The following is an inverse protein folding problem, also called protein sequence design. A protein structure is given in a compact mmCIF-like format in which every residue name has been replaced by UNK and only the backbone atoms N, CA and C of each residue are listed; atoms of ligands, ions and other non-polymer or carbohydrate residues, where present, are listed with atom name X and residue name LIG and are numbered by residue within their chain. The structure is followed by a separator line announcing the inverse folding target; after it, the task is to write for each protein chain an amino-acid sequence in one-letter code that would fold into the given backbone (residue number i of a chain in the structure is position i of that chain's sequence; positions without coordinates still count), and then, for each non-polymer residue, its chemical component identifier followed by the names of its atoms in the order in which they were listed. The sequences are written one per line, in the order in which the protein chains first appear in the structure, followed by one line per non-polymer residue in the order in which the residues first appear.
data_IF_597716987732
#
_entry.id   IF_597716987732
#
_cell.length_a   1.000
_cell.length_b   1.000
_cell.length_c   1.000
_cell.angle_alpha   90.00
_cell.angle_beta   90.00
_cell.angle_gamma   90.00
#
_symmetry.space_group_name_H-M   'P 1'
#
loop_
_entity.id
_entity.type
_entity.pdbx_description
1 polymer ?
#
# COMPACT_ATOMS: atom_id res chain seq x y z
N UNK A 1 33.01 -8.81 -45.54
CA UNK A 1 34.81 -8.17 -45.72
C UNK A 1 35.07 -7.00 -44.69
N UNK A 2 36.32 -7.56 -44.25
CA UNK A 2 37.36 -7.58 -44.28
C UNK A 2 37.72 -5.89 -44.58
N UNK A 3 38.96 -5.15 -44.29
CA UNK A 3 40.58 -5.82 -43.18
C UNK A 3 41.09 -4.03 -42.74
N UNK A 4 41.15 -4.03 -41.72
CA UNK A 4 42.63 -5.12 -40.80
C UNK A 4 44.04 -3.46 -41.62
N UNK A 5 45.05 -3.34 -40.38
CA UNK A 5 46.35 -2.77 -40.29
C UNK A 5 45.98 -1.65 -40.25
N UNK A 6 46.89 -0.91 -38.98
CA UNK A 6 48.14 -0.87 -38.66
C UNK A 6 48.91 0.05 -39.28
N UNK A 7 50.11 0.82 -39.36
CA UNK A 7 51.44 0.81 -38.02
C UNK A 7 52.03 2.26 -37.50
N UNK A 8 52.56 2.32 -36.68
CA UNK A 8 54.00 1.66 -35.64
C UNK A 8 54.93 3.02 -35.82
N UNK A 9 55.58 3.29 -34.83
CA UNK A 9 56.44 4.44 -34.80
C UNK A 9 57.14 5.03 -33.03
N UNK A 10 57.67 4.04 -32.61
CA UNK A 10 59.60 4.46 -32.60
C UNK A 10 59.86 5.98 -31.58
N UNK A 11 60.45 5.99 -31.08
CA UNK A 11 62.07 5.12 -30.72
C UNK A 11 62.25 5.25 -29.16
N UNK A 12 62.91 3.80 -28.58
CA UNK A 12 64.22 3.86 -27.65
C UNK A 12 64.63 5.64 -26.83
N UNK A 13 65.36 5.44 -25.36
CA UNK A 13 66.46 4.32 -25.04
C UNK A 13 65.83 4.27 -23.34
N UNK A 14 66.66 3.86 -22.50
CA UNK A 14 68.31 3.35 -22.56
C UNK A 14 68.41 2.01 -21.12
N UNK A 15 68.95 1.87 -21.09
CA UNK A 15 69.24 0.42 -20.05
C UNK A 15 70.19 0.83 -18.55
N UNK A 16 70.24 -0.22 -17.86
CA UNK A 16 70.88 -0.68 -16.41
C UNK A 16 70.54 -1.66 -15.81
N UNK A 17 71.47 -2.76 -15.42
CA UNK A 17 71.07 -3.96 -14.83
C UNK A 17 71.47 -3.84 -13.37
N UNK A 18 70.96 -5.03 -12.36
CA UNK A 18 71.14 -5.09 -11.22
C UNK A 18 69.19 -6.05 -10.54
N UNK A 19 69.99 -6.55 -9.34
CA UNK A 19 70.97 -6.91 -8.48
C UNK A 19 70.30 -7.73 -7.27
N UNK A 20 69.48 -8.70 -7.49
CA UNK A 20 68.81 -10.10 -6.57
C UNK A 20 68.50 -9.50 -5.16
N UNK A 21 67.93 -9.95 -4.62
CA UNK A 21 67.16 -11.62 -4.09
C UNK A 21 65.75 -11.91 -4.35
N UNK A 22 64.95 -12.97 -4.31
CA UNK A 22 63.92 -13.27 -3.85
C UNK A 22 63.44 -13.37 -2.45
N UNK A 23 62.94 -12.99 -1.96
CA UNK A 23 61.90 -12.72 -0.82
C UNK A 23 60.54 -13.82 -0.96
N UNK A 24 60.71 -14.92 -0.47
CA UNK A 24 59.74 -16.43 0.14
C UNK A 24 59.10 -15.82 1.21
N UNK A 25 58.11 -14.77 1.25
CA UNK A 25 57.76 -14.61 2.64
C UNK A 25 56.46 -15.60 2.78
N UNK A 26 56.40 -16.48 3.35
CA UNK A 26 55.24 -17.34 3.21
C UNK A 26 53.95 -16.47 4.49
N UNK A 27 52.90 -16.21 3.81
CA UNK A 27 51.78 -16.35 4.44
C UNK A 27 50.88 -17.14 5.54
N UNK A 28 51.29 -16.73 6.82
CA UNK A 28 50.78 -17.79 8.18
C UNK A 28 49.64 -17.37 7.65
N UNK A 29 48.03 -18.75 7.67
CA UNK A 29 47.48 -18.49 7.51
C UNK A 29 47.11 -18.45 9.40
N UNK A 30 46.50 -17.26 9.71
CA UNK A 30 45.77 -16.83 10.43
C UNK A 30 44.46 -17.79 10.98
N UNK A 31 44.31 -18.84 11.59
CA UNK A 31 43.36 -19.39 12.26
C UNK A 31 42.18 -18.46 12.28
N UNK A 32 40.98 -17.61 11.33
CA UNK A 32 40.17 -16.76 12.44
C UNK A 32 39.29 -17.68 13.55
N UNK A 33 38.83 -17.49 14.56
CA UNK A 33 38.07 -18.38 15.62
C UNK A 33 36.50 -19.02 14.80
N UNK A 34 36.87 -20.29 15.11
CA UNK A 34 35.17 -20.74 14.76
C UNK A 34 34.00 -19.90 15.15
N UNK A 35 34.12 -19.24 16.12
CA UNK A 35 32.88 -18.37 16.80
C UNK A 35 32.52 -16.86 16.26
N UNK A 36 33.54 -16.36 15.30
CA UNK A 36 33.64 -15.59 14.61
C UNK A 36 32.41 -15.08 13.40
N UNK A 37 32.23 -16.58 12.56
CA UNK A 37 31.36 -16.90 11.52
C UNK A 37 29.74 -17.38 12.16
N UNK A 38 30.00 -18.33 13.42
CA UNK A 38 28.72 -18.68 14.20
C UNK A 38 28.20 -17.41 14.79
N UNK A 39 28.28 -16.58 15.12
CA UNK A 39 27.77 -15.35 15.73
C UNK A 39 27.67 -14.48 14.41
N UNK A 40 28.58 -14.29 13.46
CA UNK A 40 27.98 -13.15 12.19
C UNK A 40 27.10 -14.06 11.56
N UNK A 41 26.36 -15.35 11.44
CA UNK A 41 25.27 -16.15 10.70
C UNK A 41 24.32 -15.98 12.15
N UNK A 42 24.17 -15.50 13.50
CA UNK A 42 23.36 -15.50 14.41
C UNK A 42 23.03 -13.85 14.48
N UNK A 43 24.30 -13.09 14.07
CA UNK A 43 23.98 -11.57 14.24
C UNK A 43 22.93 -11.38 12.51
N UNK A 44 23.62 -12.36 11.40
CA UNK A 44 22.70 -11.96 10.07
C UNK A 44 21.38 -12.38 10.07
N UNK A 45 20.73 -14.06 11.33
CA UNK A 45 19.33 -14.60 11.53
C UNK A 45 18.72 -13.24 12.48
N UNK A 46 19.50 -12.44 13.48
CA UNK A 46 19.64 -11.52 14.04
C UNK A 46 19.07 -9.80 13.29
N UNK A 47 19.46 -10.02 12.24
CA UNK A 47 18.55 -9.15 11.36
C UNK A 47 17.02 -9.36 11.82
N UNK A 48 16.64 -9.07 13.15
CA UNK A 48 15.22 -9.69 13.61
C UNK A 48 14.41 -8.68 12.04
N UNK A 49 13.46 -9.61 11.94
CA UNK A 49 12.42 -8.60 10.84
C UNK A 49 11.74 -7.63 11.93
N UNK A 50 12.66 -5.86 11.46
CA UNK A 50 11.81 -5.42 12.06
C UNK A 50 10.04 -5.24 12.10
N UNK A 51 9.71 -5.14 13.50
CA UNK A 51 8.11 -5.19 13.04
C UNK A 51 7.52 -4.33 12.12
N UNK A 52 6.49 -5.21 11.32
CA UNK A 52 6.22 -3.99 10.08
C UNK A 52 4.92 -2.93 10.27
N UNK A 53 4.91 -1.62 9.88
CA UNK A 53 3.92 -1.40 9.90
C UNK A 53 2.51 -1.86 9.54
N UNK A 54 1.19 -1.84 10.45
CA UNK A 54 0.41 -2.00 9.74
C UNK A 54 -0.98 -1.07 9.86
N UNK A 55 -1.80 -0.20 9.04
CA UNK A 55 -2.52 -0.06 8.71
C UNK A 55 -4.29 -0.86 8.78
N UNK A 56 -5.23 -0.12 10.15
CA UNK A 56 -6.09 -0.28 10.25
C UNK A 56 -7.21 0.89 9.70
N UNK A 57 -7.56 0.33 9.12
CA UNK A 57 -8.52 1.09 7.83
C UNK A 57 -10.21 0.68 8.28
N UNK A 58 -10.18 2.01 8.14
CA UNK A 58 -12.20 1.82 8.39
C UNK A 58 -12.80 2.05 7.03
N UNK A 59 -13.89 1.41 7.11
CA UNK A 59 -14.70 0.75 6.05
C UNK A 59 -15.54 1.72 5.95
N UNK A 60 -16.24 2.10 4.24
CA UNK A 60 -17.25 2.77 4.69
C UNK A 60 -17.60 4.46 5.10
N UNK A 61 -16.44 5.02 5.58
CA UNK A 61 -16.34 6.35 6.10
C UNK A 61 -17.30 7.50 5.31
N UNK A 62 -18.39 7.56 4.68
CA UNK A 62 -19.17 8.43 4.18
C UNK A 62 -19.65 9.69 4.91
N UNK A 63 -19.05 9.84 6.35
CA UNK A 63 -20.03 11.13 6.91
C UNK A 63 -19.02 11.55 8.26
N UNK A 64 -19.00 12.88 8.23
CA UNK A 64 -18.09 13.27 8.77
C UNK A 64 -17.74 13.01 10.60
N UNK A 65 -19.32 12.70 11.50
CA UNK A 65 -19.04 11.42 12.69
C UNK A 65 -18.74 9.96 12.20
N UNK A 66 -18.12 9.52 11.21
CA UNK A 66 -17.98 8.21 11.04
C UNK A 66 -16.08 8.49 10.73
N UNK A 67 -15.73 9.91 9.93
CA UNK A 67 -14.67 10.12 10.77
C UNK A 67 -13.90 10.33 11.79
N UNK A 68 -14.87 10.91 12.77
CA UNK A 68 -14.40 11.36 14.44
C UNK A 68 -14.47 9.95 14.98
N UNK A 69 -15.41 9.17 14.98
CA UNK A 69 -15.69 7.94 15.49
C UNK A 69 -14.61 6.46 14.86
N UNK A 70 -14.32 6.53 13.83
CA UNK A 70 -13.29 5.52 13.26
C UNK A 70 -11.76 6.26 13.85
N UNK A 71 -11.70 7.25 13.85
CA UNK A 71 -10.16 7.63 14.43
C UNK A 71 -10.27 7.76 15.82
N UNK A 72 -11.12 7.96 16.77
CA UNK A 72 -11.43 7.67 18.29
C UNK A 72 -11.05 5.93 18.58
N UNK A 73 -11.56 5.11 18.10
CA UNK A 73 -11.56 3.68 17.67
C UNK A 73 -9.89 3.54 17.26
N UNK A 74 -8.97 4.32 17.22
CA UNK A 74 -7.99 4.47 16.58
C UNK A 74 -7.67 3.33 15.26
N UNK A 75 -8.49 3.81 13.79
CA UNK A 75 -7.99 3.79 12.47
C UNK A 75 -6.98 4.65 12.39
N UNK A 76 -6.50 4.24 11.48
CA UNK A 76 -4.89 4.50 11.46
C UNK A 76 -4.94 5.31 9.76
N UNK A 77 -5.88 5.13 9.08
CA UNK A 77 -6.46 5.19 7.58
C UNK A 77 -7.94 5.06 7.41
N UNK A 78 -8.86 5.66 6.32
CA UNK A 78 -10.29 5.69 6.22
C UNK A 78 -10.19 4.91 4.57
N UNK A 79 -11.27 4.41 4.32
CA UNK A 79 -11.42 4.22 3.35
C UNK A 79 -13.18 4.81 2.97
N UNK A 80 -13.32 5.52 1.96
CA UNK A 80 -14.42 6.53 1.29
C UNK A 80 -14.89 5.62 0.25
N UNK A 81 -15.76 5.68 -0.39
CA UNK A 81 -16.47 4.92 -1.54
C UNK A 81 -16.63 6.46 -2.46
N UNK A 82 -16.10 6.96 -3.36
CA UNK A 82 -15.92 7.80 -3.91
C UNK A 82 -17.38 7.84 -5.37
N UNK A 83 -18.45 8.16 -4.64
CA UNK A 83 -19.44 8.61 -6.39
C UNK A 83 -19.10 10.03 -7.00
N UNK A 84 -18.86 10.17 -8.41
CA UNK A 84 -19.05 11.41 -9.08
C UNK A 84 -20.62 11.67 -9.41
N UNK A 85 -21.12 12.49 -9.16
CA UNK A 85 -22.49 13.26 -9.23
C UNK A 85 -22.59 14.63 -9.68
N UNK A 86 -23.61 14.82 -11.16
CA UNK A 86 -23.28 15.72 -12.23
C UNK A 86 -22.95 17.07 -11.92
N UNK A 87 -22.47 17.70 -10.83
CA UNK A 87 -21.84 18.82 -10.25
C UNK A 87 -21.06 18.45 -9.11
N UNK A 88 -20.83 17.69 -8.44
CA UNK A 88 -19.86 17.42 -7.38
C UNK A 88 -19.47 16.04 -7.10
N UNK A 89 -18.56 15.66 -6.44
CA UNK A 89 -18.23 14.23 -5.91
C UNK A 89 -18.55 14.05 -4.26
N UNK A 90 -19.52 12.77 -4.01
CA UNK A 90 -19.37 12.60 -2.49
C UNK A 90 -19.18 11.14 -2.46
N UNK A 91 -19.14 11.29 -1.02
CA UNK A 91 -18.66 10.60 -0.28
C UNK A 91 -20.05 8.92 -0.41
N UNK A 92 -19.96 8.32 -1.69
CA UNK A 92 -21.17 7.42 -1.71
C UNK A 92 -21.12 6.01 -2.34
N UNK A 93 -21.31 5.23 -1.92
CA UNK A 93 -21.28 3.96 -2.27
C UNK A 93 -21.70 2.71 -3.48
N UNK A 94 -23.30 3.71 -3.47
CA UNK A 94 -24.23 2.86 -4.20
C UNK A 94 -24.50 3.46 -5.39
N UNK A 95 -24.21 5.33 -5.29
CA UNK A 95 -24.93 5.96 -6.51
C UNK A 95 -26.14 6.60 -6.20
N UNK A 96 -27.02 6.37 -5.27
CA UNK A 96 -28.11 6.25 -4.92
C UNK A 96 -28.41 7.67 -3.84
N UNK A 97 -29.71 8.08 -4.02
CA UNK A 97 -30.06 9.34 -2.97
C UNK A 97 -30.27 8.53 -1.91
N UNK A 98 -29.98 7.94 -1.55
CA UNK A 98 -30.25 6.91 0.33
C UNK A 98 -28.71 6.50 0.44
N UNK A 99 -27.97 6.14 -0.20
CA UNK A 99 -26.46 5.76 -0.19
C UNK A 99 -25.62 6.86 0.45
N UNK A 100 -25.73 8.20 -0.44
CA UNK A 100 -25.12 9.30 -0.69
C UNK A 100 -24.96 10.10 1.04
N UNK A 101 -24.02 10.08 1.47
CA UNK A 101 -23.19 10.59 2.38
C UNK A 101 -22.89 12.12 2.31
N UNK A 102 -21.86 12.77 2.52
CA UNK A 102 -21.46 13.67 2.19
C UNK A 102 -20.57 13.87 1.04
N UNK A 103 -20.57 15.26 0.61
CA UNK A 103 -19.31 15.71 -0.58
C UNK A 103 -17.57 15.58 0.04
N UNK A 104 -16.94 15.18 -1.66
CA UNK A 104 -15.47 15.17 -0.90
C UNK A 104 -15.23 16.08 -0.38
N UNK A 105 -15.16 17.17 -0.41
CA UNK A 105 -14.78 18.67 -0.16
C UNK A 105 -15.03 19.13 1.48
N UNK A 106 -16.52 18.22 1.75
CA UNK A 106 -16.85 18.28 3.42
C UNK A 106 -16.01 17.20 3.82
N UNK A 107 -15.99 16.11 3.61
CA UNK A 107 -15.33 15.16 3.91
C UNK A 107 -13.58 15.10 4.45
N UNK A 108 -13.36 15.48 3.21
CA UNK A 108 -11.84 15.83 3.25
C UNK A 108 -11.24 16.85 4.04
N UNK A 109 -12.52 18.21 4.61
CA UNK A 109 -12.45 19.02 5.46
C UNK A 109 -12.37 18.65 6.91
N UNK A 110 -12.72 16.80 6.88
CA UNK A 110 -12.85 16.72 8.15
C UNK A 110 -12.28 16.30 8.55
N UNK A 111 -11.71 15.42 7.67
CA UNK A 111 -10.30 14.85 7.77
C UNK A 111 -9.40 15.36 8.31
N UNK A 112 -9.01 16.49 7.34
CA UNK A 112 -7.80 17.76 7.36
C UNK A 112 -8.32 18.21 8.71
N UNK A 113 -9.16 18.29 9.61
CA UNK A 113 -9.42 19.17 10.84
C UNK A 113 -9.01 18.07 11.97
N UNK A 114 -9.46 16.53 11.99
CA UNK A 114 -8.87 16.06 12.82
C UNK A 114 -7.42 15.13 12.92
N UNK A 115 -7.01 15.09 11.57
CA UNK A 115 -5.96 15.36 11.40
C UNK A 115 -4.62 16.66 11.95
N UNK A 116 -5.09 17.56 11.93
CA UNK A 116 -4.22 19.05 12.44
C UNK A 116 -4.62 18.77 14.28
N UNK A 117 -5.75 18.03 14.58
CA UNK A 117 -6.27 18.02 15.61
C UNK A 117 -5.67 16.60 16.39
N UNK A 118 -4.61 16.48 15.51
CA UNK A 118 -3.07 15.59 16.42
C UNK A 118 -4.01 13.80 15.67
N UNK A 119 -5.15 13.68 15.32
CA UNK A 119 -5.23 12.34 14.53
C UNK A 119 -4.33 11.26 14.07
N UNK A 120 -4.21 10.04 14.07
CA UNK A 120 -3.42 9.63 13.37
C UNK A 120 -3.75 8.91 12.13
N UNK A 121 -4.59 9.87 11.34
CA UNK A 121 -4.98 9.90 9.57
C UNK A 121 -4.03 9.77 8.76
N UNK A 122 -3.59 8.31 8.92
CA UNK A 122 -2.35 8.78 7.57
C UNK A 122 -2.70 9.08 6.04
N UNK A 123 -3.31 8.19 5.95
CA UNK A 123 -3.98 8.33 4.27
C UNK A 123 -5.30 7.97 4.29
N UNK A 124 -5.99 8.62 2.99
CA UNK A 124 -7.52 8.27 2.65
C UNK A 124 -7.21 7.03 1.65
N UNK A 125 -8.16 5.84 1.89
CA UNK A 125 -8.67 5.21 0.29
C UNK A 125 -9.30 5.91 -0.26
N UNK A 126 -9.43 6.13 -1.55
CA UNK A 126 -11.03 7.01 -2.21
C UNK A 126 -11.37 5.33 -3.26
N UNK A 127 -12.49 4.82 -2.55
CA UNK A 127 -12.46 3.77 -3.52
C UNK A 127 -13.90 4.26 -5.02
N UNK A 128 -12.96 4.27 -6.32
CA UNK A 128 -13.52 4.86 -6.91
C UNK A 128 -14.84 4.17 -7.76
N UNK A 129 -16.04 4.80 -7.46
CA UNK A 129 -17.24 3.72 -8.36
C UNK A 129 -17.50 3.70 -9.67
N UNK A 130 -17.33 5.68 -9.72
CA UNK A 130 -18.02 5.97 -11.23
C UNK A 130 -17.22 6.17 -11.84
N UNK A 131 -15.08 6.65 -11.77
CA UNK A 131 -14.41 7.80 -12.20
C UNK A 131 -14.65 8.09 -13.36
N UNK A 132 -15.08 7.91 -14.45
CA UNK A 132 -15.54 8.19 -15.76
C UNK A 132 -16.66 8.32 -16.17
N UNK A 133 -17.63 8.95 -15.58
CA UNK A 133 -19.06 9.61 -15.36
C UNK A 133 -18.89 10.85 -16.04
N UNK A 134 -18.05 11.56 -15.49
CA UNK A 134 -18.17 13.02 -15.78
C UNK A 134 -16.90 13.53 -16.95
N UNK A 135 -16.92 13.67 -17.82
CA UNK A 135 -15.02 14.38 -18.73
C UNK A 135 -14.85 15.79 -18.40
N UNK A 136 -14.24 16.10 -19.59
CA UNK A 136 -13.60 17.79 -19.07
C UNK A 136 -14.48 18.63 -19.58
N UNK A 137 -16.15 18.45 -19.90
CA UNK A 137 -17.11 19.55 -20.48
C UNK A 137 -17.75 19.09 -18.98
N UNK A 138 -17.84 18.37 -17.92
CA UNK A 138 -17.86 18.36 -16.48
C UNK A 138 -17.24 18.63 -15.11
N UNK A 139 -16.19 19.87 -15.37
CA UNK A 139 -14.97 19.74 -15.17
C UNK A 139 -15.49 19.68 -13.27
N UNK A 140 -16.17 19.71 -12.82
CA UNK A 140 -16.74 19.92 -11.09
C UNK A 140 -16.60 18.28 -10.24
N UNK A 141 -16.95 17.51 -12.05
CA UNK A 141 -17.04 15.74 -11.10
C UNK A 141 -16.18 15.29 -12.13
N UNK A 142 -15.64 15.24 -12.73
CA UNK A 142 -14.36 14.59 -13.63
C UNK A 142 -13.16 14.23 -12.34
N UNK A 143 -12.43 12.95 -12.65
CA UNK A 143 -11.37 12.82 -11.44
C UNK A 143 -10.40 13.89 -11.67
N UNK A 144 -10.03 14.73 -12.42
CA UNK A 144 -9.34 15.97 -11.78
C UNK A 144 -9.70 16.90 -11.10
N UNK A 145 -11.00 16.68 -10.49
CA UNK A 145 -11.78 17.73 -9.51
C UNK A 145 -11.12 16.92 -7.92
N UNK A 146 -12.12 15.63 -7.78
CA UNK A 146 -11.94 14.66 -6.85
C UNK A 146 -10.04 15.05 -6.40
N UNK A 147 -9.32 14.84 -7.74
CA UNK A 147 -7.95 14.75 -7.25
C UNK A 147 -7.17 16.01 -7.07
N UNK A 148 -7.67 17.36 -7.34
CA UNK A 148 -7.59 18.76 -7.19
C UNK A 148 -7.88 18.73 -5.22
N UNK A 149 -9.25 18.74 -4.97
CA UNK A 149 -9.45 19.08 -3.74
C UNK A 149 -8.93 17.79 -2.83
N UNK A 150 -8.72 16.47 -3.13
CA UNK A 150 -7.37 16.06 -2.32
C UNK A 150 -6.07 16.72 -2.37
N UNK A 151 -5.42 17.24 -3.05
CA UNK A 151 -4.36 17.59 -2.92
C UNK A 151 -4.19 19.22 -2.48
N UNK A 152 -5.50 19.79 -2.29
CA UNK A 152 -5.88 20.97 -1.87
C UNK A 152 -6.35 20.99 -0.31
N UNK A 153 -6.54 19.77 -0.01
CA UNK A 153 -7.43 19.59 1.29
C UNK A 153 -6.57 18.68 2.23
N UNK A 154 -6.27 17.62 1.79
CA UNK A 154 -6.11 16.44 2.54
C UNK A 154 -4.40 16.28 2.99
N UNK A 155 -3.24 16.27 1.39
CA UNK A 155 -2.06 16.33 1.39
C UNK A 155 -1.19 17.67 2.39
N UNK A 156 -1.98 18.93 2.41
CA UNK A 156 -1.77 20.24 2.97
C UNK A 156 -1.70 19.97 4.64
N UNK A 157 -2.72 19.04 5.09
CA UNK A 157 -2.58 18.54 6.50
C UNK A 157 -1.65 17.45 7.05
N UNK A 158 -1.22 16.69 5.79
CA UNK A 158 -0.08 15.46 5.87
C UNK A 158 -0.81 13.84 5.39
N UNK A 159 -2.32 14.24 4.86
CA UNK A 159 -2.92 12.94 4.77
C UNK A 159 -2.80 12.44 3.21
N UNK A 160 -2.28 11.27 3.31
CA UNK A 160 -1.52 10.75 1.72
C UNK A 160 -3.15 10.11 1.22
N UNK A 161 -3.68 9.70 -0.13
CA UNK A 161 -3.98 9.80 -1.17
C UNK A 161 -4.24 8.50 -1.94
N UNK A 162 -4.71 7.21 -1.51
CA UNK A 162 -4.76 5.75 -2.45
C UNK A 162 -6.08 6.05 -3.44
N UNK A 163 -5.89 6.21 -4.64
CA UNK A 163 -6.80 6.20 -5.67
C UNK A 163 -7.22 4.13 -6.11
N UNK A 164 -7.97 3.75 -5.04
CA UNK A 164 -8.86 2.43 -5.41
C UNK A 164 -9.54 2.58 -7.06
N UNK A 165 -8.82 1.74 -7.68
CA UNK A 165 -9.47 1.29 -9.16
C UNK A 165 -9.81 -0.22 -9.06
N UNK A 166 -11.37 -0.95 -9.70
CA UNK A 166 -12.20 -1.82 -10.03
C UNK A 166 -11.25 -2.32 -11.53
N UNK A 167 -10.27 -3.67 -11.61
CA UNK A 167 -9.88 -4.31 -12.50
C UNK A 167 -10.75 -3.25 -13.88
N UNK A 168 -11.73 -3.34 -14.20
CA UNK A 168 -13.00 -3.16 -15.13
C UNK A 168 -12.65 -1.71 -15.25
N UNK A 169 -11.99 -0.64 -14.26
CA UNK A 169 -11.78 0.51 -14.77
C UNK A 169 -10.70 1.14 -15.39
N UNK A 170 -9.30 0.66 -15.35
CA UNK A 170 -7.81 0.41 -15.37
C UNK A 170 -7.76 0.40 -17.00
N UNK A 171 -8.38 0.10 -17.87
CA UNK A 171 -8.28 0.51 -19.02
C UNK A 171 -8.47 1.99 -19.77
N UNK A 172 -9.48 2.58 -18.48
CA UNK A 172 -10.27 4.13 -19.07
C UNK A 172 -9.23 5.37 -19.23
N UNK A 173 -10.02 6.58 -18.69
CA UNK A 173 -9.87 8.01 -19.01
C UNK A 173 -8.86 7.89 -17.46
N UNK A 174 -9.83 7.51 -16.53
CA UNK A 174 -9.78 8.42 -15.25
C UNK A 174 -8.12 7.79 -14.52
N UNK A 175 -8.50 6.07 -14.69
CA UNK A 175 -7.36 5.85 -14.69
C UNK A 175 -5.96 6.29 -15.24
N UNK A 176 -5.59 6.52 -16.36
CA UNK A 176 -4.47 7.32 -17.37
C UNK A 176 -4.36 8.55 -16.38
N UNK A 177 -5.32 9.15 -16.32
CA UNK A 177 -5.23 10.56 -15.73
C UNK A 177 -4.48 10.59 -14.16
N UNK A 178 -4.85 9.65 -13.43
CA UNK A 178 -4.11 9.60 -12.29
C UNK A 178 -2.85 8.87 -12.04
N UNK A 179 -2.68 7.71 -12.98
CA UNK A 179 -1.79 6.65 -13.15
C UNK A 179 0.19 7.90 -14.05
N UNK A 180 -0.47 8.64 -14.55
CA UNK A 180 0.51 9.65 -15.60
C UNK A 180 0.33 10.80 -14.20
N UNK A 181 -0.17 11.00 -13.44
CA UNK A 181 -0.26 12.60 -12.41
C UNK A 181 0.26 12.63 -11.19
N UNK A 182 0.66 11.02 -10.57
CA UNK A 182 0.33 10.88 -9.46
C UNK A 182 1.89 12.00 -8.89
N UNK A 183 1.86 12.26 -7.67
CA UNK A 183 2.62 13.28 -6.83
C UNK A 183 3.67 12.02 -5.37
N UNK A 184 4.18 12.54 -4.81
CA UNK A 184 4.63 11.50 -3.72
C UNK A 184 3.79 11.12 -2.37
N UNK A 185 2.76 12.00 -2.21
CA UNK A 185 1.64 11.71 -1.56
C UNK A 185 0.29 10.95 -1.94
N UNK A 186 0.34 10.70 -3.10
CA UNK A 186 -0.34 9.79 -3.59
C UNK A 186 -0.02 8.40 -4.36
N UNK A 187 -1.21 7.27 -4.35
CA UNK A 187 -0.80 6.06 -4.66
C UNK A 187 -1.93 5.35 -5.93
N UNK A 188 -1.83 4.48 -6.33
CA UNK A 188 -3.06 3.43 -7.31
C UNK A 188 -3.23 2.12 -6.87
N UNK A 189 -4.43 2.32 -5.92
CA UNK A 189 -4.77 0.51 -5.50
C UNK A 189 -5.72 0.08 -6.87
N UNK A 190 -5.20 -1.45 -6.87
CA UNK A 190 -5.99 -2.50 -8.14
C UNK A 190 -6.30 -3.11 -7.33
N UNK A 191 -7.91 -3.67 -6.86
CA UNK A 191 -8.42 -4.93 -6.49
C UNK A 191 -8.79 -5.95 -7.25
N UNK A 192 -8.77 -6.94 -7.54
CA UNK A 192 -8.99 -8.23 -8.14
C UNK A 192 -8.14 -9.30 -7.51
N UNK A 193 -7.36 -10.05 -9.21
CA UNK A 193 -6.43 -10.95 -8.92
C UNK A 193 -5.18 -10.53 -8.56
N UNK A 194 -4.31 -11.36 -8.06
CA UNK A 194 -2.81 -10.58 -7.89
C UNK A 194 -2.20 -10.49 -9.35
N UNK A 195 -2.68 -11.80 -10.04
CA UNK A 195 -1.77 -11.66 -11.34
C UNK A 195 -2.66 -10.84 -12.32
N UNK A 196 -3.66 -10.28 -12.06
CA UNK A 196 -4.77 -9.24 -12.84
C UNK A 196 -3.90 -7.99 -12.79
N UNK A 197 -3.42 -7.38 -11.19
CA UNK A 197 -2.84 -6.06 -10.94
C UNK A 197 -1.54 -6.01 -11.45
N UNK A 198 -0.56 -7.37 -11.56
CA UNK A 198 0.84 -7.20 -11.84
C UNK A 198 0.48 -7.08 -13.16
N UNK A 199 -0.22 -7.21 -14.08
CA UNK A 199 -0.27 -7.02 -15.38
C UNK A 199 -0.48 -5.73 -15.67
N UNK A 200 -1.53 -5.04 -15.29
CA UNK A 200 -1.97 -3.66 -15.06
C UNK A 200 -1.06 -2.70 -14.52
N UNK A 201 -0.13 -3.14 -13.59
CA UNK A 201 0.73 -2.03 -12.77
C UNK A 201 2.17 -2.35 -13.64
N UNK A 202 2.51 -3.55 -14.56
CA UNK A 202 3.50 -3.69 -15.46
C UNK A 202 3.57 -2.71 -16.93
N UNK A 203 1.69 -2.87 -17.63
CA UNK A 203 1.46 -2.52 -18.37
C UNK A 203 1.19 -0.81 -18.81
N UNK A 204 1.07 -0.36 -17.60
CA UNK A 204 0.33 1.40 -17.54
C UNK A 204 0.46 1.59 -16.07
N UNK A 205 1.07 1.34 -15.02
CA UNK A 205 1.03 1.35 -13.99
C UNK A 205 2.09 2.58 -13.20
N UNK A 206 2.03 3.24 -12.73
CA UNK A 206 3.48 3.72 -11.33
C UNK A 206 4.86 2.94 -11.98
N UNK A 207 5.76 3.76 -12.51
CA UNK A 207 7.10 2.86 -12.43
C UNK A 207 7.78 2.66 -11.39
N UNK A 208 7.39 3.54 -9.72
CA UNK A 208 7.70 3.12 -8.71
C UNK A 208 6.81 2.04 -7.80
N UNK A 209 7.27 0.53 -7.86
CA UNK A 209 6.65 0.15 -7.12
C UNK A 209 6.13 0.52 -5.75
N UNK A 210 6.30 1.50 -5.41
CA UNK A 210 5.89 2.22 -3.88
C UNK A 210 4.35 2.69 -4.27
N UNK A 211 4.26 2.84 -5.07
CA UNK A 211 2.82 3.48 -5.82
C UNK A 211 1.97 3.04 -5.99
N UNK A 212 2.29 1.33 -6.10
CA UNK A 212 1.11 0.62 -6.80
C UNK A 212 0.82 -0.39 -5.39
N UNK A 213 -0.42 -0.13 -4.93
CA UNK A 213 -1.11 -0.76 -4.22
C UNK A 213 -2.09 -2.37 -4.90
N UNK A 214 -1.68 -3.56 -4.08
CA UNK A 214 -2.71 -4.45 -4.54
C UNK A 214 -4.03 -4.51 -3.54
N UNK A 215 -5.12 -5.10 -3.66
CA UNK A 215 -6.03 -5.33 -2.73
C UNK A 215 -6.63 -6.43 -3.25
N UNK A 216 -7.28 -7.09 -2.11
CA UNK A 216 -8.44 -8.46 -2.54
C UNK A 216 -9.35 -8.12 -1.83
N UNK A 217 -10.36 -8.72 -1.47
CA UNK A 217 -11.76 -8.93 -0.77
C UNK A 217 -12.88 -9.29 -0.77
N UNK A 218 -13.94 -9.40 0.37
CA UNK A 218 -15.44 -9.48 -0.18
C UNK A 218 -16.14 -9.19 0.96
N UNK A 219 -16.98 -8.32 1.04
CA UNK A 219 -17.85 -7.69 2.04
C UNK A 219 -18.35 -8.91 3.22
N UNK A 220 -18.39 -10.00 3.16
CA UNK A 220 -18.56 -10.85 3.71
C UNK A 220 -17.10 -12.31 3.20
N UNK A 221 -15.80 -12.10 3.98
CA UNK A 221 -14.70 -12.50 3.67
C UNK A 221 -14.75 -14.08 3.48
N UNK A 222 -15.42 -14.67 4.69
CA UNK A 222 -15.71 -15.80 5.25
C UNK A 222 -16.36 -16.98 3.63
N UNK A 223 -17.24 -16.42 2.75
CA UNK A 223 -17.50 -16.82 1.71
C UNK A 223 -16.77 -17.58 0.66
N UNK A 224 -15.16 -16.49 0.53
CA UNK A 224 -14.58 -16.47 -0.72
C UNK A 224 -13.01 -16.69 0.13
N UNK A 225 -12.75 -16.89 1.02
CA UNK A 225 -11.66 -16.82 2.32
C UNK A 225 -10.60 -17.48 1.54
N UNK A 226 -10.67 -19.16 1.31
CA UNK A 226 -10.05 -20.16 1.14
C UNK A 226 -8.88 -20.71 1.38
N UNK A 227 -7.89 -21.88 1.83
CA UNK A 227 -7.06 -21.90 2.30
C UNK A 227 -5.90 -21.48 2.00
N UNK A 228 -5.43 -20.09 2.84
CA UNK A 228 -4.00 -19.40 2.32
C UNK A 228 -2.71 -20.14 1.80
N UNK A 229 -2.29 -20.99 2.36
CA UNK A 229 -1.50 -22.40 1.48
C UNK A 229 -1.57 -23.11 0.05
N UNK A 230 -2.92 -22.50 -0.34
CA UNK A 230 -2.85 -22.70 -1.88
C UNK A 230 -2.29 -21.70 -2.74
N UNK A 231 -2.92 -22.22 -4.26
CA UNK A 231 -2.28 -20.59 -4.94
C UNK A 231 -3.93 -20.17 -5.30
N UNK A 232 -4.94 -21.06 -5.33
CA UNK A 232 -5.71 -20.20 -5.96
C UNK A 232 -6.52 -18.67 -6.01
N UNK A 233 -7.47 -18.51 -6.55
CA UNK A 233 -8.20 -16.87 -6.62
C UNK A 233 -9.28 -16.33 -5.56
N UNK A 234 -9.25 -17.58 -4.60
CA UNK A 234 -9.58 -16.66 -2.88
C UNK A 234 -8.99 -15.46 -2.32
N UNK A 235 -9.37 -15.16 -1.46
CA UNK A 235 -8.88 -14.09 -0.97
C UNK A 235 -7.54 -14.23 -0.08
N UNK A 236 -7.03 -15.18 0.36
CA UNK A 236 -6.47 -15.49 1.76
C UNK A 236 -5.12 -15.93 0.57
N UNK A 237 -5.22 -17.19 -0.26
CA UNK A 237 -3.94 -17.05 -1.15
C UNK A 237 -3.83 -16.06 -2.21
N UNK A 238 -4.39 -15.31 -2.56
CA UNK A 238 -4.09 -13.82 -3.44
C UNK A 238 -3.24 -13.24 -2.72
N UNK A 239 -4.28 -12.88 -1.58
CA UNK A 239 -3.29 -11.50 -1.02
C UNK A 239 -2.11 -12.15 -0.24
N UNK A 240 -1.39 -13.30 -0.05
CA UNK A 240 -0.22 -14.39 0.34
C UNK A 240 0.42 -13.90 -0.92
N UNK A 241 -0.05 -14.66 -2.10
CA UNK A 241 1.07 -13.96 -3.43
C UNK A 241 1.45 -12.83 -3.46
N UNK A 242 0.69 -12.07 -2.93
CA UNK A 242 0.34 -9.94 -3.23
C UNK A 242 2.25 -9.91 -2.24
N UNK A 243 1.67 -10.34 -0.50
CA UNK A 243 2.85 -9.68 0.43
C UNK A 243 3.66 -10.37 -0.04
N UNK A 244 3.80 -11.96 -0.49
CA UNK A 244 5.26 -12.51 -1.02
C UNK A 244 5.81 -11.81 -2.16
N UNK A 245 5.46 -11.45 -3.15
CA UNK A 245 5.34 -10.89 -4.57
C UNK A 245 6.87 -9.94 -4.63
N UNK A 246 6.72 -8.90 -3.13
CA UNK A 246 7.25 -7.60 -3.41
C UNK A 246 6.88 -6.67 -4.68
N UNK A 247 6.33 -6.64 -5.67
CA UNK A 247 5.82 -6.03 -6.88
C UNK A 247 4.73 -5.11 -6.58
N UNK A 248 4.51 -4.75 -5.09
CA UNK A 248 3.57 -3.79 -4.76
C UNK A 248 4.31 -3.15 -3.38
N UNK A 249 4.35 -1.80 -3.26
CA UNK A 249 4.40 -1.05 -2.09
C UNK A 249 3.87 -1.40 -0.64
N UNK A 250 2.24 -1.23 -0.71
CA UNK A 250 1.12 -1.72 0.20
C UNK A 250 0.48 -3.09 -0.40
N UNK A 251 0.14 -4.26 0.68
CA UNK A 251 -1.03 -5.40 0.28
C UNK A 251 -2.21 -5.26 0.93
N UNK A 252 -3.18 -4.71 0.54
CA UNK A 252 -4.95 -4.99 2.10
C UNK A 252 -5.68 -5.38 1.79
N UNK A 253 -6.09 -6.29 2.56
CA UNK A 253 -7.00 -6.74 2.25
C UNK A 253 -8.61 -6.52 2.71
N UNK A 254 -10.02 -6.78 2.51
CA UNK A 254 -11.09 -6.57 3.44
C UNK A 254 -11.92 -7.50 3.08
N UNK A 255 -13.18 -7.05 3.47
CA UNK A 255 -13.92 -6.48 4.75
C UNK A 255 -13.84 -7.31 6.21
N UNK A 256 -13.34 -6.52 7.43
CA UNK A 256 -13.11 -7.91 8.32
C UNK A 256 -14.66 -7.00 9.41
N UNK A 257 -15.37 -7.72 9.57
CA UNK A 257 -16.57 -7.46 10.34
C UNK A 257 -16.15 -8.10 12.22
N UNK A 258 -16.85 -8.14 13.00
CA UNK A 258 -16.37 -8.55 14.54
C UNK A 258 -16.33 -10.03 14.47
N UNK A 259 -17.12 -11.06 13.47
CA UNK A 259 -17.11 -12.22 13.66
C UNK A 259 -15.89 -12.88 13.12
N UNK A 260 -14.89 -12.02 12.24
CA UNK A 260 -13.71 -12.49 10.80
C UNK A 260 -12.93 -12.68 11.92
N UNK A 261 -12.64 -12.92 12.94
CA UNK A 261 -11.43 -13.18 13.87
C UNK A 261 -10.46 -14.02 13.37
N UNK A 262 -10.64 -15.42 12.81
CA UNK A 262 -10.03 -16.15 11.78
C UNK A 262 -9.61 -15.63 10.76
N UNK A 263 -10.19 -15.00 10.20
CA UNK A 263 -9.99 -14.69 8.64
C UNK A 263 -8.95 -13.73 8.85
N UNK A 264 -9.12 -12.38 9.32
CA UNK A 264 -8.17 -11.62 10.01
C UNK A 264 -6.91 -12.00 10.70
N UNK A 265 -6.58 -12.92 11.42
CA UNK A 265 -5.47 -13.57 12.30
C UNK A 265 -5.05 -13.87 11.06
N UNK A 266 -5.06 -14.98 10.16
CA UNK A 266 -4.85 -15.48 8.82
C UNK A 266 -3.91 -14.43 7.90
N UNK A 267 -5.11 -13.75 7.85
CA UNK A 267 -4.39 -12.75 6.81
C UNK A 267 -3.01 -11.57 7.58
N UNK A 268 -3.22 -11.10 8.51
CA UNK A 268 -1.98 -10.85 9.09
C UNK A 268 -0.71 -11.54 9.49
N UNK A 269 -0.96 -12.63 9.28
CA UNK A 269 0.05 -13.86 9.41
C UNK A 269 0.40 -14.08 7.96
N UNK A 270 -0.18 -14.11 6.68
CA UNK A 270 0.53 -14.00 5.98
C UNK A 270 0.72 -12.26 5.06
N UNK A 271 0.98 -11.80 5.93
CA UNK A 271 1.88 -10.18 5.95
C UNK A 271 1.03 -9.33 5.21
N UNK A 272 -0.20 -9.48 5.19
CA UNK A 272 -0.50 -7.69 4.38
C UNK A 272 -0.56 -6.96 5.07
N UNK A 273 -0.24 -5.96 4.79
CA UNK A 273 0.17 -4.25 5.49
C UNK A 273 -1.31 -3.54 6.40
N UNK A 274 -2.00 -4.28 5.90
CA UNK A 274 -3.28 -3.46 6.80
C UNK A 274 -4.72 -4.26 6.01
N UNK A 275 -5.70 -3.87 6.77
CA UNK A 275 -6.99 -4.83 6.87
C UNK A 275 -8.31 -3.62 6.39
N UNK A 276 -9.01 -3.41 6.00
CA UNK A 276 -9.97 -2.78 6.06
C UNK A 276 -11.20 -3.80 7.18
N UNK A 277 -11.63 -2.93 8.00
CA UNK A 277 -12.62 -3.37 8.91
C UNK A 277 -13.67 -2.00 9.53
N UNK A 278 -14.99 -3.18 9.52
CA UNK A 278 -16.11 -2.18 10.52
C UNK A 278 -17.34 -2.94 9.62
N UNK A 279 -18.52 -2.19 9.48
CA UNK A 279 -19.74 -3.12 9.04
C UNK A 279 -19.63 -3.39 7.62
N UNK A 280 -20.08 -4.74 7.59
CA UNK A 280 -20.15 -5.34 5.83
C UNK A 280 -21.12 -4.75 5.24
N UNK A 281 -21.97 -3.68 5.65
CA UNK A 281 -23.27 -3.01 4.52
C UNK A 281 -23.38 -1.83 4.88
N UNK A 282 -22.97 -1.15 6.16
CA UNK A 282 -23.43 0.36 6.02
C UNK A 282 -22.28 1.27 6.56
N UNK A 283 -22.55 2.25 6.51
CA UNK A 283 -21.06 3.21 6.83
C UNK A 283 -20.94 3.52 8.17
N UNK A 284 -19.90 3.94 8.27
CA UNK A 284 -19.05 3.87 9.66
C UNK A 284 -19.73 4.45 10.64
N UNK A 285 -20.33 4.33 11.86
CA UNK A 285 -20.19 5.18 12.93
C UNK A 285 -19.79 4.26 14.63
N UNK A 286 -20.27 5.09 15.67
CA UNK A 286 -19.72 4.90 16.57
C UNK A 286 -20.93 3.81 17.03
N UNK A 287 -19.94 2.17 17.54
CA UNK A 287 -20.95 0.99 17.51
C UNK A 287 -20.24 -0.08 18.08
N UNK A 288 -21.05 -0.96 19.23
CA UNK A 288 -20.12 -1.90 19.25
C UNK A 288 -19.67 -2.85 18.57
N UNK A 289 -19.99 -2.77 17.39
CA UNK A 289 -19.92 -4.33 16.22
C UNK A 289 -18.78 -3.29 15.42
N UNK A 290 -18.54 -2.27 15.32
CA UNK A 290 -17.46 -1.69 14.64
C UNK A 290 -15.95 -1.17 16.02
N UNK A 291 -16.37 -1.25 17.02
CA UNK A 291 -15.36 -1.33 18.03
C UNK A 291 -15.37 -2.86 17.94
N UNK A 292 -15.78 -3.90 18.29
CA UNK A 292 -15.02 -5.38 18.31
C UNK A 292 -14.69 -5.71 16.98
N UNK A 293 -14.97 -5.06 16.11
CA UNK A 293 -14.10 -5.84 14.32
C UNK A 293 -12.36 -4.58 14.61
N UNK A 294 -12.92 -3.82 15.40
CA UNK A 294 -11.27 -3.17 15.29
C UNK A 294 -10.30 -3.56 16.64
N UNK A 295 -11.57 -4.04 17.56
CA UNK A 295 -10.49 -4.94 18.92
C UNK A 295 -9.99 -6.23 18.03
N UNK A 296 -10.71 -7.07 16.87
CA UNK A 296 -9.88 -8.33 16.25
C UNK A 296 -8.11 -7.75 15.79
N UNK A 297 -8.14 -6.89 15.32
CA UNK A 297 -7.00 -6.22 14.57
C UNK A 297 -5.53 -5.73 16.32
N UNK A 298 -6.49 -5.04 17.02
CA UNK A 298 -5.73 -4.67 18.18
C UNK A 298 -5.30 -5.73 18.89
N UNK A 299 -6.25 -7.05 19.11
CA UNK A 299 -5.92 -8.30 19.71
C UNK A 299 -4.83 -9.00 19.10
N UNK A 300 -4.64 -9.06 18.12
CA UNK A 300 -3.69 -9.67 16.87
C UNK A 300 -2.30 -8.82 17.24
N UNK A 301 -2.21 -7.46 16.62
CA UNK A 301 -0.86 -6.99 17.17
C UNK A 301 -0.30 -7.00 18.24
N UNK A 302 -0.97 -6.76 19.33
CA UNK A 302 -1.00 -6.87 21.10
C UNK A 302 -0.22 -8.21 21.21
N UNK A 303 -0.66 -9.15 20.45
CA UNK A 303 0.28 -10.31 20.51
C UNK A 303 0.77 -11.10 19.84
N UNK A 304 1.62 -10.11 18.55
CA UNK A 304 2.38 -10.47 17.65
C UNK A 304 3.45 -8.72 17.20
N UNK A 305 3.88 -8.37 18.63
CA UNK A 305 4.54 -7.16 18.39
C UNK A 305 5.80 -7.28 18.38
N UNK A 306 6.60 -8.31 17.95
CA UNK A 306 7.87 -9.24 16.95
C UNK A 306 7.26 -9.03 15.58
N UNK A 307 6.04 -9.11 15.23
CA UNK A 307 6.14 -9.31 13.61
C UNK A 307 5.00 -7.84 12.74
N UNK A 308 4.15 -7.36 13.80
CA UNK A 308 4.12 -5.65 13.38
C UNK A 308 3.62 -5.33 14.65
N UNK A 309 3.71 -3.65 14.24
CA UNK A 309 2.57 -3.02 15.19
C UNK A 309 1.66 -1.66 14.31
N UNK A 310 0.81 -1.33 15.19
CA UNK A 310 -0.40 -0.31 14.20
C UNK A 310 0.31 0.88 13.92
N UNK A 311 0.65 1.30 12.53
CA UNK A 311 1.48 2.30 11.83
C UNK A 311 1.15 3.56 11.80
N UNK A 312 1.62 4.34 12.33
CA UNK A 312 2.01 5.59 12.89
C UNK A 312 2.35 6.79 11.73
N UNK A 313 2.22 8.11 12.37
CA UNK A 313 2.70 9.20 11.43
C UNK A 313 3.79 9.50 10.86
N UNK A 314 5.04 8.65 11.52
CA UNK A 314 5.98 8.66 10.75
C UNK A 314 6.56 7.47 9.60
N UNK A 315 5.49 6.20 9.51
CA UNK A 315 5.35 5.32 8.95
C UNK A 315 4.88 5.67 7.34
N UNK A 316 5.69 5.77 6.22
CA UNK A 316 5.16 6.28 5.02
C UNK A 316 4.27 5.01 4.69
N UNK A 317 3.01 5.33 4.10
CA UNK A 317 1.92 4.27 3.82
C UNK A 317 2.88 3.96 1.78
N UNK A 318 3.55 4.29 1.27
CA UNK A 318 4.57 4.63 0.21
C UNK A 318 5.97 5.09 0.39
#
# INVERSE_FOLDING_TARGET
MMTISQLLSSLFFFSAFLGWPFSTQARSIVRVPFGDHVEKEKILQQTLHSPRPFFAIAHRVLMDYGVRDALNHGANALEIDMTAWSKQWYADHDGTLTSRGHTAEHIFKAIAHERRAGKPAIFVWLDLKNPDYCDDRYPACNIEALRNLARDILQPAGVKVLYGFYSSQTSKRAYQVISRGLNSNEAIGIDGNVGDANRVFNSQGPASIKHRVYSKGLFDPAWNFGNCKSSGNQICPQLRQGAESKNFGKVFGWTIAEDNRKEADQLMSVGVDGLIYGFVATHYYDDPDTRAARKILADWLSKNQDKAYLATLRDQPW
#
